data_IF_437975753822
#
_entry.id   IF_437975753822
#
_cell.length_a   1.000
_cell.length_b   1.000
_cell.length_c   1.000
_cell.angle_alpha   90.00
_cell.angle_beta   90.00
_cell.angle_gamma   90.00
#
_symmetry.space_group_name_H-M   'P 1'
#
loop_
_entity.id
_entity.type
_entity.pdbx_description
1 polymer ?
#
# COMPACT_ATOMS: atom_id res chain seq x y z
N UNK A 1 -1.73 0.51 15.39
CA UNK A 1 -1.89 1.47 16.36
C UNK A 1 -3.52 0.78 17.07
N UNK A 2 -4.43 0.69 15.85
CA UNK A 2 -5.93 0.37 16.70
C UNK A 2 -6.04 -1.07 16.84
N UNK A 3 -5.36 -2.14 16.24
CA UNK A 3 -5.09 -3.72 17.01
C UNK A 3 -4.70 -3.65 18.21
N UNK A 4 -3.67 -2.98 18.30
CA UNK A 4 -3.49 -2.55 20.09
C UNK A 4 -3.90 -2.17 20.89
N UNK A 5 -5.09 -1.15 20.63
CA UNK A 5 -6.00 -0.84 21.21
C UNK A 5 -7.07 -1.84 21.46
N UNK A 6 -7.24 -2.82 20.77
CA UNK A 6 -8.40 -3.38 20.49
C UNK A 6 -8.13 -4.46 21.73
N UNK A 7 -6.60 -5.19 21.20
CA UNK A 7 -6.17 -5.84 22.20
C UNK A 7 -5.83 -5.57 24.15
N UNK A 8 -4.90 -4.39 23.87
CA UNK A 8 -5.72 -3.66 25.08
C UNK A 8 -7.01 -3.77 25.91
N UNK A 9 -7.85 -3.58 25.01
CA UNK A 9 -9.82 -3.54 25.75
C UNK A 9 -10.04 -4.76 26.02
N UNK A 10 -9.30 -5.70 25.11
CA UNK A 10 -9.87 -7.13 25.51
C UNK A 10 -8.97 -7.79 26.83
N UNK A 11 -7.65 -7.51 26.81
CA UNK A 11 -6.52 -7.32 28.21
C UNK A 11 -8.08 -6.57 29.48
N UNK A 12 -7.99 -5.79 29.26
CA UNK A 12 -9.23 -5.06 30.70
C UNK A 12 -10.51 -5.98 30.94
N UNK A 13 -11.05 -5.98 29.75
CA UNK A 13 -11.94 -7.10 30.18
C UNK A 13 -11.99 -8.38 30.38
N UNK A 14 -10.87 -9.20 30.35
CA UNK A 14 -10.34 -10.03 30.67
C UNK A 14 -10.25 -10.19 32.36
N UNK A 15 -9.29 -8.75 32.51
CA UNK A 15 -9.13 -8.67 34.22
C UNK A 15 -10.41 -8.26 34.74
N UNK A 16 -11.43 -7.49 34.69
CA UNK A 16 -13.00 -7.47 34.53
C UNK A 16 -13.20 -8.69 34.92
N UNK A 17 -13.65 -9.82 34.08
CA UNK A 17 -14.19 -11.42 34.25
C UNK A 17 -13.24 -12.01 35.43
N UNK A 18 -12.06 -12.05 35.34
CA UNK A 18 -11.23 -12.57 36.73
C UNK A 18 -11.87 -12.72 37.94
N UNK A 19 -11.47 -10.78 37.79
CA UNK A 19 -12.07 -10.25 39.13
C UNK A 19 -13.60 -10.73 39.91
N UNK A 20 -14.20 -10.61 38.51
CA UNK A 20 -15.65 -10.97 39.47
C UNK A 20 -15.31 -12.69 39.32
N UNK A 21 -14.91 -13.21 38.58
CA UNK A 21 -14.87 -14.85 39.22
C UNK A 21 -13.91 -15.09 40.90
N UNK A 22 -13.17 -14.49 40.54
CA UNK A 22 -11.79 -15.11 41.84
C UNK A 22 -12.68 -13.66 43.04
N UNK A 23 -12.71 -12.61 43.16
CA UNK A 23 -12.32 -11.61 44.17
C UNK A 23 -14.00 -10.65 43.75
N UNK A 24 -14.91 -11.30 44.26
CA UNK A 24 -16.34 -10.21 43.72
C UNK A 24 -16.63 -9.63 44.80
N UNK A 25 -15.82 -9.48 45.64
CA UNK A 25 -16.32 -8.64 47.02
C UNK A 25 -14.83 -7.63 46.97
N UNK A 26 -14.18 -7.43 46.27
CA UNK A 26 -13.33 -6.53 45.76
C UNK A 26 -14.20 -4.83 45.80
N UNK A 27 -13.43 -3.71 46.17
CA UNK A 27 -13.81 -2.47 46.50
C UNK A 27 -13.72 -2.20 44.85
N UNK A 28 -13.21 -2.86 43.60
CA UNK A 28 -13.44 -2.55 42.52
C UNK A 28 -14.68 -3.01 42.07
N UNK A 29 -15.08 -4.21 41.96
CA UNK A 29 -16.36 -4.87 41.84
C UNK A 29 -17.41 -3.86 42.43
N UNK A 30 -17.41 -4.23 44.34
CA UNK A 30 -18.41 -3.48 44.85
C UNK A 30 -19.02 -2.05 43.87
N UNK A 31 -18.01 -1.42 43.24
CA UNK A 31 -18.82 -0.16 43.10
C UNK A 31 -19.42 -0.04 41.56
N UNK A 32 -19.64 -1.53 40.83
CA UNK A 32 -20.65 -1.72 40.23
C UNK A 32 -21.72 -2.04 40.37
N UNK A 33 -22.93 -0.96 40.26
CA UNK A 33 -23.87 -0.94 40.87
C UNK A 33 -24.84 -1.73 40.23
N UNK A 34 -26.11 -2.53 40.30
CA UNK A 34 -27.07 -3.23 39.21
C UNK A 34 -26.12 -3.91 38.35
N UNK A 35 -26.89 -3.63 36.83
CA UNK A 35 -26.31 -3.89 35.78
C UNK A 35 -25.33 -3.59 34.82
N UNK A 36 -24.77 -2.25 35.66
CA UNK A 36 -23.16 -1.88 35.38
C UNK A 36 -22.33 -2.63 34.57
N UNK A 37 -21.95 -3.45 35.31
CA UNK A 37 -21.08 -4.38 34.77
C UNK A 37 -21.07 -5.21 33.65
N UNK A 38 -22.41 -5.54 33.85
CA UNK A 38 -22.50 -6.29 31.97
C UNK A 38 -22.50 -4.95 30.85
N UNK A 39 -23.51 -3.81 31.24
CA UNK A 39 -23.15 -3.11 30.25
C UNK A 39 -22.28 -2.41 29.80
N UNK A 40 -21.17 -2.12 31.26
CA UNK A 40 -19.35 -1.88 30.54
C UNK A 40 -18.52 -3.12 29.84
N UNK A 41 -18.71 -4.15 30.53
CA UNK A 41 -18.57 -5.24 29.68
C UNK A 41 -18.85 -5.37 28.22
N UNK A 42 -20.16 -5.13 28.02
CA UNK A 42 -20.67 -5.23 26.15
C UNK A 42 -19.99 -4.03 25.83
N UNK A 43 -20.16 -2.67 26.14
CA UNK A 43 -19.41 -1.46 25.69
C UNK A 43 -17.94 -1.76 25.15
N UNK A 44 -17.20 -1.95 26.07
CA UNK A 44 -15.87 -2.80 25.93
C UNK A 44 -15.48 -3.56 24.61
N UNK A 45 -16.46 -4.65 24.84
CA UNK A 45 -16.28 -5.64 23.65
C UNK A 45 -16.82 -5.28 22.19
N UNK A 46 -17.61 -4.11 22.58
CA UNK A 46 -18.02 -3.33 21.41
C UNK A 46 -16.95 -2.88 20.83
N UNK A 47 -16.31 -1.96 21.26
CA UNK A 47 -14.95 -0.76 21.24
C UNK A 47 -13.93 -1.83 20.77
N UNK A 48 -13.91 -3.06 21.72
CA UNK A 48 -12.29 -3.79 21.29
C UNK A 48 -12.48 -4.31 19.74
N UNK A 49 -13.71 -4.92 18.96
CA UNK A 49 -14.18 -5.77 18.17
C UNK A 49 -14.07 -4.82 17.13
N UNK A 50 -14.52 -3.15 17.04
CA UNK A 50 -14.57 -2.03 16.53
C UNK A 50 -12.92 -2.02 16.14
N UNK A 51 -12.18 -1.26 17.09
CA UNK A 51 -11.21 -1.18 16.90
C UNK A 51 -9.87 -2.97 16.26
N UNK A 52 -9.90 -3.46 16.81
CA UNK A 52 -9.49 -4.58 15.72
C UNK A 52 -10.03 -4.85 14.03
N UNK A 53 -11.48 -4.61 14.22
CA UNK A 53 -11.66 -4.88 12.56
C UNK A 53 -11.50 -3.81 11.77
N UNK A 54 -11.48 -2.45 12.37
CA UNK A 54 -10.92 -1.19 11.61
C UNK A 54 -9.17 -1.41 11.13
N UNK A 55 -8.69 -1.92 12.37
CA UNK A 55 -7.26 -1.94 12.72
C UNK A 55 -6.77 -3.29 11.18
N UNK A 56 -7.61 -3.99 11.54
CA UNK A 56 -7.07 -4.98 10.30
C UNK A 56 -7.60 -4.94 8.68
N UNK A 57 -8.24 -4.37 9.19
CA UNK A 57 -8.92 -3.51 7.33
C UNK A 57 -8.03 -2.78 7.05
N UNK A 58 -7.57 -1.71 7.81
CA UNK A 58 -6.28 -0.71 7.63
C UNK A 58 -4.60 -1.33 7.36
N UNK A 59 -5.12 -2.51 8.21
CA UNK A 59 -3.52 -3.20 7.84
C UNK A 59 -3.69 -3.94 6.79
N UNK A 60 -4.44 -4.45 5.97
CA UNK A 60 -4.68 -5.48 5.02
C UNK A 60 -5.03 -4.67 3.77
N UNK A 61 -5.18 -3.30 3.94
CA UNK A 61 -5.87 -2.02 2.81
C UNK A 61 -4.82 -0.74 2.59
N UNK A 62 -3.95 -0.85 3.43
CA UNK A 62 -3.01 0.21 3.42
C UNK A 62 -1.93 -0.42 2.63
N UNK A 63 -2.03 0.26 1.21
CA UNK A 63 -0.85 0.29 0.38
C UNK A 63 0.07 2.05 0.53
N UNK A 64 1.02 1.62 1.19
CA UNK A 64 2.12 3.12 1.12
C UNK A 64 1.98 3.82 -0.32
N UNK A 65 1.93 5.08 -0.39
CA UNK A 65 2.23 5.77 -1.43
C UNK A 65 3.36 5.49 -2.50
N UNK A 66 4.35 5.14 -1.61
CA UNK A 66 5.50 5.37 -2.10
C UNK A 66 6.51 4.55 -0.97
N UNK A 67 7.60 4.60 -1.55
CA UNK A 67 8.49 3.68 -0.80
C UNK A 67 10.45 4.07 -1.56
N UNK A 68 11.29 4.53 -0.24
CA UNK A 68 12.56 4.55 -0.59
C UNK A 68 13.50 3.26 -0.83
N UNK A 69 14.20 3.27 -1.90
CA UNK A 69 14.72 2.11 -2.11
C UNK A 69 16.58 2.73 -2.34
N UNK A 70 17.58 1.46 -2.70
CA UNK A 70 18.76 2.02 -3.20
C UNK A 70 19.07 1.03 -3.62
N UNK A 71 19.15 1.61 -5.07
CA UNK A 71 19.35 0.75 -6.16
C UNK A 71 20.51 1.34 -6.95
N UNK A 72 21.49 0.62 -6.89
CA UNK A 72 23.15 0.51 -7.81
C UNK A 72 23.40 1.47 -6.92
N UNK A 73 23.20 1.60 -5.24
CA UNK A 73 24.42 2.52 -4.05
C UNK A 73 23.20 4.33 -4.29
N UNK A 74 22.52 4.63 -5.20
CA UNK A 74 21.42 5.67 -5.24
C UNK A 74 20.35 5.08 -4.51
N UNK A 75 19.81 6.63 -3.65
CA UNK A 75 18.59 6.24 -3.00
C UNK A 75 17.71 6.86 -4.49
N UNK A 76 16.24 6.42 -4.21
CA UNK A 76 15.21 6.12 -4.95
C UNK A 76 13.91 6.33 -4.57
N UNK A 77 12.86 6.77 -5.21
CA UNK A 77 11.70 6.76 -4.41
C UNK A 77 10.90 6.66 -5.13
N UNK A 78 10.48 4.91 -4.72
CA UNK A 78 9.18 4.40 -5.93
C UNK A 78 7.76 4.81 -5.55
N UNK A 79 7.22 4.87 -6.69
CA UNK A 79 5.64 6.01 -6.19
C UNK A 79 4.36 4.78 -6.77
N UNK A 80 3.49 4.21 -6.34
CA UNK A 80 2.26 4.00 -6.84
C UNK A 80 1.48 3.26 -6.24
N UNK A 81 1.23 1.68 -6.36
CA UNK A 81 0.71 0.75 -5.12
C UNK A 81 1.94 0.10 -4.68
N UNK A 82 2.27 0.66 -3.77
CA UNK A 82 3.53 -0.30 -3.04
C UNK A 82 2.82 -1.91 -2.41
N UNK A 83 3.81 -2.83 -3.01
CA UNK A 83 3.17 -4.41 -2.57
C UNK A 83 2.69 -4.88 -3.80
N UNK A 84 1.96 -3.97 -4.92
CA UNK A 84 1.81 -4.61 -6.54
C UNK A 84 2.64 -4.11 -7.47
N UNK A 85 2.28 -2.85 -7.76
CA UNK A 85 3.12 -2.19 -8.77
C UNK A 85 3.49 -1.03 -8.84
N UNK A 86 4.46 -0.25 -9.16
CA UNK A 86 5.29 1.25 -8.79
C UNK A 86 5.67 1.48 -10.01
N UNK A 87 6.13 2.62 -9.85
CA UNK A 87 7.40 3.25 -10.71
C UNK A 87 8.26 4.36 -10.05
N UNK A 88 9.42 4.44 -11.03
CA UNK A 88 10.52 6.07 -10.41
C UNK A 88 10.92 6.19 -11.93
N UNK A 89 11.34 7.59 -11.57
CA UNK A 89 12.28 8.06 -12.73
C UNK A 89 13.73 8.79 -12.12
N UNK A 90 14.22 8.92 -12.35
CA UNK A 90 16.10 9.37 -12.36
C UNK A 90 15.93 11.10 -12.75
N UNK A 91 14.99 11.34 -12.77
CA UNK A 91 14.19 12.77 -13.28
C UNK A 91 13.02 13.31 -12.88
N UNK A 92 13.38 14.40 -12.59
CA UNK A 92 11.51 15.03 -12.83
C UNK A 92 10.59 15.16 -13.90
N UNK A 93 9.92 14.00 -14.35
CA UNK A 93 8.63 14.28 -15.33
C UNK A 93 8.50 15.07 -15.71
N UNK A 94 9.04 15.65 -16.88
CA UNK A 94 8.52 17.23 -17.44
C UNK A 94 7.79 16.78 -19.10
N UNK A 95 6.88 18.06 -19.51
CA UNK A 95 6.28 17.62 -21.10
C UNK A 95 7.71 17.70 -21.75
N UNK A 96 7.20 17.34 -22.75
CA UNK A 96 8.31 17.73 -24.31
C UNK A 96 10.01 16.86 -23.56
N UNK A 97 9.89 16.56 -22.54
CA UNK A 97 11.50 16.49 -22.23
C UNK A 97 11.70 13.98 -22.17
N UNK A 98 12.59 13.61 -22.97
CA UNK A 98 12.86 12.92 -23.29
C UNK A 98 12.92 11.98 -21.42
N UNK A 99 12.60 11.22 -21.05
CA UNK A 99 12.57 10.76 -19.95
C UNK A 99 12.82 9.42 -19.43
N UNK A 100 13.52 8.91 -18.83
CA UNK A 100 13.34 7.23 -18.14
C UNK A 100 12.42 7.33 -17.55
N UNK A 101 11.47 6.16 -17.22
CA UNK A 101 10.45 5.39 -15.99
C UNK A 101 11.13 3.84 -16.20
N UNK A 102 10.95 3.47 -14.77
CA UNK A 102 11.17 2.70 -14.37
C UNK A 102 9.84 1.42 -13.62
N UNK A 103 9.78 0.39 -13.60
CA UNK A 103 8.71 -0.36 -12.96
C UNK A 103 9.08 -1.18 -12.02
N UNK A 104 8.26 -1.08 -10.98
CA UNK A 104 8.49 -1.99 -10.47
C UNK A 104 7.50 -3.16 -9.54
N UNK A 105 7.92 -4.42 -9.91
CA UNK A 105 6.72 -5.00 -9.48
C UNK A 105 7.33 -5.95 -8.52
N UNK A 106 6.03 -6.55 -7.51
CA UNK A 106 6.19 -6.87 -6.24
C UNK A 106 5.83 -8.64 -6.37
N UNK A 107 4.76 -8.78 -7.49
CA UNK A 107 4.51 -10.45 -8.33
C UNK A 107 6.00 -10.24 -9.56
N UNK A 108 5.79 -11.56 -9.93
CA UNK A 108 6.79 -12.23 -10.91
C UNK A 108 5.61 -11.63 -11.89
N UNK A 109 5.44 -10.89 -13.08
CA UNK A 109 4.97 -10.56 -13.85
C UNK A 109 5.62 -10.84 -15.59
N UNK A 110 6.83 -11.15 -15.52
CA UNK A 110 7.63 -11.00 -16.39
C UNK A 110 7.34 -10.62 -17.38
N UNK A 111 7.40 -8.89 -17.65
CA UNK A 111 6.88 -8.36 -18.70
C UNK A 111 8.02 -8.48 -19.98
N UNK A 112 7.84 -8.44 -20.96
CA UNK A 112 8.29 -8.80 -22.66
C UNK A 112 7.64 -8.07 -23.60
N UNK A 113 6.69 -7.85 -23.51
CA UNK A 113 6.53 -6.79 -24.75
C UNK A 113 5.23 -6.20 -24.57
N UNK A 114 5.22 -4.98 -23.42
CA UNK A 114 4.18 -4.52 -22.81
C UNK A 114 3.46 -3.39 -23.85
N UNK A 115 2.10 -2.96 -24.01
CA UNK A 115 1.52 -2.22 -24.24
C UNK A 115 0.92 -1.02 -23.39
N UNK A 116 1.74 -0.02 -23.65
CA UNK A 116 1.47 0.81 -22.55
C UNK A 116 0.25 1.87 -23.52
N UNK A 117 -0.77 1.72 -23.08
CA UNK A 117 -1.57 3.12 -23.05
C UNK A 117 -1.55 4.60 -22.19
N UNK A 118 -1.15 5.47 -22.68
CA UNK A 118 -1.33 6.68 -21.96
C UNK A 118 -2.75 7.45 -22.10
N UNK A 119 -3.14 7.61 -20.85
CA UNK A 119 -4.49 9.06 -20.93
C UNK A 119 -3.53 10.23 -20.57
N UNK A 120 -4.10 11.11 -20.78
CA UNK A 120 -3.47 12.34 -20.74
C UNK A 120 -4.67 13.05 -20.20
N UNK A 121 -4.52 13.96 -19.33
CA UNK A 121 -6.13 14.75 -18.65
C UNK A 121 -6.29 15.64 -19.52
N UNK A 122 -6.06 15.82 -20.82
CA UNK A 122 -7.11 16.74 -21.87
C UNK A 122 -8.01 15.38 -22.41
N UNK A 123 -8.11 13.77 -22.06
CA UNK A 123 -8.39 12.89 -22.45
C UNK A 123 -8.15 12.45 -23.93
N UNK A 124 -7.03 13.09 -24.35
CA UNK A 124 -6.85 12.39 -25.19
C UNK A 124 -5.45 10.69 -24.90
N UNK A 125 -5.54 10.03 -25.76
CA UNK A 125 -5.51 8.97 -25.32
C UNK A 125 -4.05 8.57 -26.71
N UNK A 126 -2.91 7.77 -26.00
CA UNK A 126 -1.98 7.53 -27.05
C UNK A 126 -1.41 6.01 -26.51
N UNK A 127 -1.37 4.84 -27.71
CA UNK A 127 -0.38 3.76 -27.71
C UNK A 127 0.84 3.81 -27.78
N UNK A 128 1.74 3.44 -26.86
CA UNK A 128 3.27 3.06 -26.82
C UNK A 128 3.66 1.99 -26.36
N UNK A 129 4.59 1.08 -27.36
CA UNK A 129 5.23 -0.16 -26.99
C UNK A 129 6.52 -0.27 -27.07
N UNK A 130 6.99 0.57 -25.59
CA UNK A 130 8.23 0.47 -25.10
C UNK A 130 9.20 -0.69 -25.72
N UNK A 131 10.26 -0.63 -25.63
CA UNK A 131 11.13 -2.07 -25.50
C UNK A 131 11.63 -1.46 -24.22
N UNK A 132 12.16 -2.77 -23.24
CA UNK A 132 12.11 -3.11 -21.97
C UNK A 132 12.97 -3.75 -21.55
N UNK A 133 14.02 -2.91 -20.51
CA UNK A 133 15.02 -4.23 -19.88
C UNK A 133 15.00 -4.09 -18.47
N UNK A 134 15.18 -5.89 -17.91
CA UNK A 134 14.64 -6.02 -16.52
C UNK A 134 16.04 -5.75 -15.59
N UNK A 135 16.15 -4.90 -14.80
CA UNK A 135 17.27 -4.68 -14.05
C UNK A 135 17.01 -5.85 -12.88
N UNK A 136 18.62 -6.25 -12.46
CA UNK A 136 18.96 -7.17 -11.16
C UNK A 136 18.09 -6.75 -10.12
N UNK A 137 17.29 -7.23 -9.18
CA UNK A 137 16.90 -7.01 -8.35
C UNK A 137 17.40 -7.83 -6.94
N UNK A 138 18.40 -8.47 -6.71
CA UNK A 138 18.65 -9.21 -5.60
C UNK A 138 18.91 -8.65 -4.44
N UNK A 139 19.36 -7.73 -3.97
CA UNK A 139 19.44 -6.76 -2.44
C UNK A 139 18.16 -6.21 -2.30
N UNK A 140 16.95 -6.11 -3.82
CA UNK A 140 15.84 -5.55 -2.97
C UNK A 140 14.43 -6.50 -2.66
N UNK A 141 15.10 -7.75 -3.06
CA UNK A 141 13.98 -8.89 -3.20
C UNK A 141 14.01 -9.02 -1.70
N UNK A 142 15.02 -9.46 -0.95
CA UNK A 142 15.04 -9.18 0.48
C UNK A 142 14.94 -8.25 1.41
N UNK A 143 15.48 -6.82 1.30
CA UNK A 143 14.37 -6.15 2.29
C UNK A 143 13.17 -5.37 1.84
N UNK A 144 13.03 -5.44 0.62
CA UNK A 144 11.54 -4.56 -0.02
C UNK A 144 10.44 -5.59 -0.01
N UNK A 145 11.25 -6.94 -0.94
CA UNK A 145 9.98 -7.67 -1.82
C UNK A 145 9.89 -7.80 -3.30
N UNK A 146 10.87 -6.78 -3.42
CA UNK A 146 10.34 -6.30 -4.91
C UNK A 146 10.95 -7.50 -5.99
N UNK A 147 10.40 -8.13 -6.71
CA UNK A 147 10.33 -8.96 -7.49
C UNK A 147 11.13 -8.80 -8.59
N UNK A 148 10.59 -7.86 -9.51
CA UNK A 148 11.18 -7.31 -10.65
C UNK A 148 10.96 -6.03 -10.81
N UNK A 149 12.22 -5.48 -11.63
CA UNK A 149 12.17 -4.36 -11.70
C UNK A 149 12.52 -3.57 -13.36
N UNK A 150 11.95 -2.97 -13.93
CA UNK A 150 11.99 -2.94 -16.05
C UNK A 150 12.07 -1.60 -16.13
N UNK A 151 13.38 -1.05 -16.82
CA UNK A 151 13.63 0.10 -17.49
C UNK A 151 12.54 0.02 -18.86
N UNK A 152 12.42 1.15 -18.97
CA UNK A 152 11.32 1.37 -20.39
C UNK A 152 12.42 2.49 -20.57
N UNK A 153 12.16 2.08 -22.48
CA UNK A 153 12.59 3.28 -23.48
C UNK A 153 12.52 4.62 -23.08
N UNK A 154 13.33 5.78 -23.09
CA UNK A 154 13.07 6.78 -22.72
C UNK A 154 11.80 7.27 -23.61
N UNK A 155 10.63 8.20 -22.72
CA UNK A 155 9.57 8.14 -23.46
C UNK A 155 9.68 9.94 -23.23
N UNK A 156 8.74 11.00 -24.24
CA UNK A 156 8.62 12.19 -24.39
C UNK A 156 6.58 12.43 -23.87
N UNK A 157 6.86 12.78 -22.88
CA UNK A 157 4.43 12.99 -22.55
C UNK A 157 4.81 14.84 -23.05
N UNK A 158 3.67 14.38 -24.12
CA UNK A 158 2.93 15.33 -24.43
C UNK A 158 2.05 16.28 -23.66
N UNK A 159 1.70 16.43 -22.75
CA UNK A 159 0.94 17.15 -21.77
C UNK A 159 1.32 16.99 -20.08
N UNK A 160 1.38 17.96 -19.53
CA UNK A 160 1.75 18.30 -18.03
C UNK A 160 0.21 18.11 -17.62
N UNK A 161 0.54 17.77 -16.44
CA UNK A 161 -0.42 17.13 -15.58
C UNK A 161 -0.26 15.66 -14.63
N UNK A 162 -1.78 14.95 -14.33
CA UNK A 162 -1.90 14.04 -13.73
C UNK A 162 -2.27 13.13 -15.59
N UNK A 163 -1.00 11.81 -15.54
CA UNK A 163 -0.78 11.41 -16.83
C UNK A 163 -1.07 9.42 -16.16
N UNK A 164 -2.20 9.04 -17.02
CA UNK A 164 -2.62 7.02 -16.70
C UNK A 164 -1.78 6.65 -17.69
N UNK A 165 -0.75 5.77 -17.08
CA UNK A 165 -0.35 4.72 -17.66
C UNK A 165 -1.09 3.34 -17.27
N UNK A 166 -1.79 3.27 -18.22
CA UNK A 166 -2.24 1.23 -18.36
C UNK A 166 -1.37 0.31 -19.05
N UNK A 167 -1.07 -0.18 -18.67
CA UNK A 167 0.28 -1.37 -18.81
C UNK A 167 -0.47 -2.65 -18.99
N UNK A 168 -0.94 -3.03 -20.69
CA UNK A 168 -1.03 -4.03 -21.12
C UNK A 168 -0.13 -5.52 -21.39
N UNK A 169 -0.21 -6.65 -20.95
CA UNK A 169 1.15 -7.66 -21.24
C UNK A 169 -0.43 -9.24 -21.37
N UNK A 170 -0.30 -9.40 -22.54
CA UNK A 170 -0.89 -10.71 -22.83
C UNK A 170 -2.92 -10.90 -22.69
N UNK A 171 -3.20 -9.75 -23.03
CA UNK A 171 -4.23 -9.55 -22.52
C UNK A 171 -5.05 -9.94 -21.55
N UNK A 172 -4.49 -9.79 -20.64
CA UNK A 172 -4.74 -10.48 -18.88
C UNK A 172 -4.30 -9.56 -18.10
N UNK A 173 -3.25 -9.10 -18.12
CA UNK A 173 -2.47 -7.79 -17.05
C UNK A 173 -2.88 -6.34 -17.42
N UNK A 174 -3.63 -6.17 -16.69
CA UNK A 174 -4.11 -4.94 -16.34
C UNK A 174 -3.63 -3.78 -15.43
N UNK A 175 -2.28 -3.36 -15.31
CA UNK A 175 -1.98 -2.67 -14.23
C UNK A 175 -2.17 -1.35 -14.75
N UNK A 176 -2.58 -0.25 -13.32
CA UNK A 176 -2.46 0.91 -13.62
C UNK A 176 -1.41 1.84 -12.83
N UNK A 177 -0.86 2.57 -13.16
CA UNK A 177 -0.28 3.64 -12.68
C UNK A 177 -0.88 5.22 -12.68
N UNK A 178 -0.84 6.39 -12.08
CA UNK A 178 -0.71 7.58 -12.30
C UNK A 178 0.87 8.27 -12.27
N UNK A 179 1.20 9.41 -13.67
CA UNK A 179 2.14 9.68 -13.20
C UNK A 179 1.38 11.39 -13.10
N UNK A 180 2.48 11.90 -12.11
CA UNK A 180 2.50 13.42 -12.14
C UNK A 180 3.79 13.85 -13.19
N UNK A 181 3.39 14.69 -14.63
CA UNK A 181 3.91 15.19 -15.14
C UNK A 181 4.16 17.00 -14.85
N UNK A 182 5.08 17.50 -15.06
CA UNK A 182 5.16 18.74 -14.57
C UNK A 182 5.35 19.11 -16.36
#
# INVERSE_FOLDING_TARGET
>A
MYIFIGLALLLILLIFLFAKKFTPNSFMMTSFKGNSLKTFSISILIAAVLSLSYGIYHAVTYQPSHLDITLQNQDRTVFGNIGEFGYFSEELLKKDVKTKVYFVSWEPIHLEHPQIKIDYPSGKQENWKPTISSISTSTLKEKHKIEEIYQLAPYTFKESGKVTLTIQHNNKTNKKIILTVK
#
